data_IF_743143969446
#
_entry.id   IF_743143969446
#
_cell.length_a   1.000
_cell.length_b   1.000
_cell.length_c   1.000
_cell.angle_alpha   90.00
_cell.angle_beta   90.00
_cell.angle_gamma   90.00
#
_symmetry.space_group_name_H-M   'P 1'
#
loop_
_entity.id
_entity.type
_entity.pdbx_description
1 polymer ?
#
# COMPACT_ATOMS: atom_id res chain seq x y z
N UNK A 1 -15.03 -77.38 -3.80
CA UNK A 1 -14.20 -76.45 -4.29
C UNK A 1 -14.54 -74.83 -4.68
N UNK A 2 -14.19 -74.20 -4.06
CA UNK A 2 -14.81 -73.02 -4.45
C UNK A 2 -13.70 -72.03 -4.46
N UNK A 3 -13.72 -70.99 -5.57
CA UNK A 3 -12.25 -70.61 -5.54
C UNK A 3 -13.16 -68.82 -5.58
N UNK A 4 -12.22 -67.95 -4.21
CA UNK A 4 -13.18 -66.95 -3.91
C UNK A 4 -11.97 -65.86 -4.48
N UNK A 5 -13.10 -64.78 -5.89
CA UNK A 5 -12.10 -63.64 -5.86
C UNK A 5 -11.96 -62.39 -5.62
N UNK A 6 -11.06 -62.21 -4.85
CA UNK A 6 -11.04 -60.97 -3.58
C UNK A 6 -10.13 -59.48 -5.10
N UNK A 7 -11.37 -58.83 -5.74
CA UNK A 7 -11.34 -57.43 -6.34
C UNK A 7 -10.92 -56.36 -5.30
N UNK A 8 -9.63 -56.10 -5.19
CA UNK A 8 -8.99 -55.01 -4.68
C UNK A 8 -9.15 -53.58 -5.53
N UNK A 9 -10.21 -52.71 -4.88
CA UNK A 9 -10.12 -51.29 -5.48
C UNK A 9 -9.35 -50.67 -5.16
N UNK A 10 -8.87 -50.18 -5.68
CA UNK A 10 -7.61 -49.32 -5.46
C UNK A 10 -8.21 -47.59 -5.45
N UNK A 11 -8.40 -47.01 -4.44
CA UNK A 11 -8.30 -45.66 -4.76
C UNK A 11 -7.33 -44.68 -5.52
N UNK A 12 -7.58 -43.94 -6.63
CA UNK A 12 -7.07 -42.80 -6.79
C UNK A 12 -7.02 -41.32 -5.93
N UNK A 13 -6.51 -41.30 -4.89
CA UNK A 13 -6.59 -39.83 -4.47
C UNK A 13 -5.74 -38.88 -5.62
N UNK A 14 -6.77 -38.10 -6.97
CA UNK A 14 -6.02 -37.10 -7.38
C UNK A 14 -5.81 -35.82 -6.43
N UNK A 15 -4.71 -35.70 -5.78
CA UNK A 15 -4.90 -34.34 -5.31
C UNK A 15 -4.82 -32.94 -6.47
N UNK A 16 -5.98 -32.36 -6.14
CA UNK A 16 -5.76 -31.27 -7.30
C UNK A 16 -4.66 -29.76 -6.73
N UNK A 17 -3.70 -29.66 -6.95
CA UNK A 17 -2.83 -28.96 -6.39
C UNK A 17 -3.23 -27.78 -7.22
N UNK A 18 -4.14 -26.50 -6.64
CA UNK A 18 -4.52 -25.63 -6.83
C UNK A 18 -2.94 -24.84 -6.99
N UNK A 19 -2.78 -24.52 -8.65
CA UNK A 19 -1.90 -23.47 -9.01
C UNK A 19 -2.52 -21.65 -8.41
N UNK A 20 -1.89 -21.19 -7.19
CA UNK A 20 -2.60 -19.89 -7.40
C UNK A 20 -1.57 -18.92 -8.26
N UNK A 21 -2.36 -18.91 -9.55
CA UNK A 21 -1.71 -18.15 -10.49
C UNK A 21 -1.74 -16.39 -10.31
N UNK A 22 -0.24 -16.15 -9.87
CA UNK A 22 0.14 -14.72 -9.45
C UNK A 22 -1.02 -14.02 -10.71
N UNK A 23 -1.14 -12.70 -10.51
CA UNK A 23 -1.80 -12.08 -11.22
C UNK A 23 -0.55 -11.16 -12.47
N UNK A 24 -0.58 -11.60 -13.45
CA UNK A 24 0.31 -11.14 -14.44
C UNK A 24 -0.33 -9.68 -14.80
N UNK A 25 0.56 -8.83 -15.12
CA UNK A 25 0.36 -7.49 -15.50
C UNK A 25 -0.73 -7.39 -16.42
N UNK A 26 -1.79 -6.38 -15.97
CA UNK A 26 -2.80 -6.11 -16.40
C UNK A 26 -2.63 -5.84 -18.20
N UNK A 27 -3.17 -6.81 -19.24
CA UNK A 27 -2.75 -6.65 -20.43
C UNK A 27 -3.23 -5.51 -21.25
N UNK A 28 -2.54 -4.74 -21.98
CA UNK A 28 -2.67 -3.65 -22.20
C UNK A 28 -4.11 -3.64 -23.52
N UNK A 29 -5.10 -2.81 -23.60
CA UNK A 29 -6.20 -3.12 -24.23
C UNK A 29 -5.50 -2.89 -25.64
N UNK A 30 -5.91 -3.52 -26.36
CA UNK A 30 -5.40 -4.04 -27.92
C UNK A 30 -5.55 -2.85 -29.08
N UNK A 31 -6.62 -2.03 -28.65
CA UNK A 31 -6.76 -0.97 -28.54
C UNK A 31 -5.65 0.14 -29.03
N UNK A 32 -4.99 0.10 -27.99
CA UNK A 32 -3.99 1.16 -27.82
C UNK A 32 -2.33 0.35 -27.86
N UNK A 33 -2.17 -0.41 -28.61
CA UNK A 33 -1.00 -1.33 -28.74
C UNK A 33 0.04 -0.59 -29.55
N UNK A 34 -0.57 0.64 -30.61
CA UNK A 34 -0.04 0.89 -31.49
C UNK A 34 0.79 2.65 -30.62
N UNK A 35 -0.22 2.97 -29.69
CA UNK A 35 0.26 4.20 -29.12
C UNK A 35 1.83 3.27 -27.97
N UNK A 36 1.50 2.36 -27.84
CA UNK A 36 1.80 1.51 -26.62
C UNK A 36 3.51 1.37 -27.14
N UNK A 37 3.51 0.88 -28.84
CA UNK A 37 4.67 0.79 -29.61
C UNK A 37 5.00 2.08 -29.93
N UNK A 38 4.81 3.41 -30.28
CA UNK A 38 4.99 4.62 -30.68
C UNK A 38 5.57 5.09 -29.30
N UNK A 39 5.16 4.66 -28.04
CA UNK A 39 5.56 5.45 -26.94
C UNK A 39 6.93 5.03 -26.37
N UNK A 40 7.00 3.50 -26.79
CA UNK A 40 8.75 3.03 -25.81
C UNK A 40 9.42 2.89 -27.13
N UNK A 41 9.48 3.41 -28.60
CA UNK A 41 9.90 3.68 -29.43
C UNK A 41 10.81 5.02 -29.23
N UNK A 42 10.23 5.97 -28.44
CA UNK A 42 10.61 7.32 -28.30
C UNK A 42 11.21 7.10 -26.88
N UNK A 43 10.80 6.64 -25.98
CA UNK A 43 11.58 6.40 -24.72
C UNK A 43 12.48 4.65 -24.60
N UNK A 44 13.44 4.69 -25.07
CA UNK A 44 13.84 3.43 -25.38
C UNK A 44 14.08 2.96 -23.55
N UNK A 45 14.22 1.45 -23.21
CA UNK A 45 14.31 1.00 -22.12
C UNK A 45 12.56 1.34 -21.25
N UNK A 46 12.66 2.46 -21.24
CA UNK A 46 10.99 2.63 -21.11
C UNK A 46 10.13 1.33 -21.07
N UNK A 47 9.32 0.54 -20.43
CA UNK A 47 7.86 -0.48 -20.31
C UNK A 47 6.50 0.52 -19.84
N UNK A 48 5.64 0.42 -20.45
CA UNK A 48 4.34 1.04 -20.39
C UNK A 48 3.35 -0.14 -20.34
N UNK A 49 3.38 0.44 -18.73
CA UNK A 49 2.54 -1.03 -17.57
C UNK A 49 0.80 -0.64 -18.21
N UNK A 50 0.39 0.55 -18.40
CA UNK A 50 -1.06 0.86 -19.22
C UNK A 50 -1.29 1.74 -19.87
N UNK A 51 -2.25 1.60 -20.83
CA UNK A 51 -2.48 2.72 -21.54
C UNK A 51 -4.30 2.88 -21.31
N UNK A 52 -4.72 4.24 -21.09
CA UNK A 52 -6.23 4.47 -20.73
C UNK A 52 -6.54 5.51 -21.88
N UNK A 53 -7.61 5.81 -22.45
CA UNK A 53 -8.40 6.99 -22.78
C UNK A 53 -8.74 7.92 -21.89
N UNK A 54 -9.02 9.18 -21.91
CA UNK A 54 -8.83 10.11 -20.90
C UNK A 54 -10.37 10.90 -21.53
N UNK A 55 -11.36 11.22 -20.42
CA UNK A 55 -12.29 11.68 -20.82
C UNK A 55 -11.85 13.55 -21.92
N UNK A 56 -10.80 13.74 -22.06
CA UNK A 56 -9.94 14.39 -23.36
C UNK A 56 -10.05 14.08 -24.54
N UNK A 57 -10.34 14.39 -25.63
CA UNK A 57 -10.87 13.98 -26.67
C UNK A 57 -9.03 13.24 -27.31
N UNK A 58 -8.67 12.26 -27.72
CA UNK A 58 -7.31 12.45 -28.05
C UNK A 58 -5.94 12.43 -27.28
N UNK A 59 -6.41 12.52 -26.08
CA UNK A 59 -5.49 12.36 -24.79
C UNK A 59 -5.49 10.88 -24.02
N UNK A 60 -4.43 10.53 -24.19
CA UNK A 60 -4.28 8.82 -23.76
C UNK A 60 -3.71 8.69 -22.11
N UNK A 61 -4.15 8.31 -21.52
CA UNK A 61 -2.76 8.48 -20.32
C UNK A 61 -2.18 7.15 -20.46
N UNK A 62 -1.01 7.22 -19.82
CA UNK A 62 -0.11 5.96 -19.74
C UNK A 62 0.60 6.02 -18.69
N UNK A 63 0.52 4.64 -18.08
CA UNK A 63 1.11 4.25 -16.67
C UNK A 63 2.89 3.88 -16.96
N UNK A 64 3.79 3.90 -16.70
CA UNK A 64 5.22 3.94 -16.65
C UNK A 64 5.63 3.63 -15.20
N UNK A 65 6.13 2.97 -14.62
CA UNK A 65 6.59 2.44 -13.28
C UNK A 65 5.86 3.21 -12.17
N UNK A 66 4.56 3.36 -11.87
CA UNK A 66 3.63 3.91 -11.43
C UNK A 66 3.55 5.77 -11.38
N UNK A 67 4.24 6.41 -12.50
CA UNK A 67 4.03 7.81 -12.92
C UNK A 67 3.05 7.88 -14.26
N UNK A 68 2.27 8.77 -13.82
CA UNK A 68 0.97 9.07 -15.00
C UNK A 68 1.93 9.76 -15.72
N UNK A 69 1.45 9.46 -17.16
CA UNK A 69 2.08 10.59 -18.11
C UNK A 69 0.80 10.69 -19.41
N UNK A 70 0.77 11.81 -19.51
CA UNK A 70 -0.22 11.48 -20.66
C UNK A 70 0.30 11.88 -22.48
N UNK A 71 -0.21 11.93 -23.25
CA UNK A 71 -0.14 11.55 -24.90
C UNK A 71 -1.27 11.56 -25.52
N UNK A 72 -0.76 11.86 -26.78
CA UNK A 72 -1.58 11.78 -28.12
C UNK A 72 -1.29 10.39 -28.31
N UNK A 73 -2.54 9.70 -29.58
CA UNK A 73 -2.28 8.49 -29.89
C UNK A 73 -1.04 7.71 -30.65
N UNK A 74 -0.45 8.93 -31.18
CA UNK A 74 1.23 8.66 -32.10
C UNK A 74 2.09 8.90 -31.14
N UNK A 75 1.95 9.48 -29.95
CA UNK A 75 2.58 9.64 -28.73
C UNK A 75 4.15 11.12 -29.36
N UNK A 76 3.60 11.81 -29.64
CA UNK A 76 4.27 12.89 -30.52
C UNK A 76 4.74 13.76 -29.65
N UNK A 77 3.89 14.23 -28.66
CA UNK A 77 3.57 14.80 -27.76
C UNK A 77 3.53 13.94 -25.98
N UNK A 78 4.55 14.32 -25.17
CA UNK A 78 4.32 13.85 -23.99
C UNK A 78 4.09 14.94 -22.60
N UNK A 79 3.10 15.41 -21.83
CA UNK A 79 2.99 15.41 -20.93
C UNK A 79 3.00 15.01 -19.28
N UNK A 80 3.63 15.57 -18.26
CA UNK A 80 3.20 15.23 -17.00
C UNK A 80 2.96 16.44 -16.11
N UNK A 81 1.76 15.94 -15.52
CA UNK A 81 0.80 17.12 -14.64
C UNK A 81 -0.27 16.46 -14.34
N UNK A 82 -1.22 17.31 -13.97
CA UNK A 82 -2.46 16.59 -13.37
C UNK A 82 -3.84 17.16 -14.49
N UNK A 83 -4.30 16.43 -14.62
CA UNK A 83 -5.63 16.20 -15.69
C UNK A 83 -6.54 16.88 -14.60
N UNK A 84 -7.27 17.76 -14.80
CA UNK A 84 -8.15 18.25 -13.79
C UNK A 84 -9.62 18.80 -14.67
N UNK A 85 -10.77 17.74 -14.11
CA UNK A 85 -12.42 17.95 -14.81
C UNK A 85 -12.74 19.43 -13.98
N UNK A 86 -12.78 20.86 -14.84
CA UNK A 86 -13.00 21.53 -13.65
C UNK A 86 -14.05 21.84 -14.29
N UNK A 87 -15.17 21.41 -14.15
CA UNK A 87 -16.46 21.13 -14.22
C UNK A 87 -16.76 20.54 -12.72
N UNK A 88 -16.27 19.46 -12.36
CA UNK A 88 -16.97 18.39 -11.34
C UNK A 88 -15.66 18.77 -10.73
N UNK A 89 -14.62 19.90 -10.76
CA UNK A 89 -13.76 19.88 -9.53
C UNK A 89 -12.93 18.72 -9.20
N UNK A 90 -12.72 17.67 -10.50
CA UNK A 90 -11.85 16.55 -9.76
C UNK A 90 -10.55 16.21 -10.19
N UNK A 91 -9.53 16.06 -9.57
CA UNK A 91 -8.13 15.71 -10.07
C UNK A 91 -8.60 14.51 -10.11
N UNK A 92 -8.71 14.16 -12.14
CA UNK A 92 -8.59 12.74 -12.36
C UNK A 92 -7.41 12.13 -12.12
N UNK A 93 -6.37 12.54 -12.67
CA UNK A 93 -4.84 12.11 -12.08
C UNK A 93 -4.82 11.69 -10.99
N UNK A 94 -4.96 11.85 -9.82
CA UNK A 94 -4.99 12.10 -8.30
C UNK A 94 -5.84 10.72 -8.08
N UNK A 95 -6.79 11.23 -8.47
CA UNK A 95 -8.03 9.93 -8.50
C UNK A 95 -7.39 8.40 -8.88
N UNK A 96 -7.17 9.12 -10.08
CA UNK A 96 -6.36 7.64 -10.96
C UNK A 96 -5.03 6.54 -9.94
N UNK A 97 -3.95 8.09 -9.73
CA UNK A 97 -2.73 7.37 -8.84
C UNK A 97 -3.70 6.85 -7.31
N UNK A 98 -4.87 7.46 -6.90
CA UNK A 98 -5.11 6.16 -5.29
C UNK A 98 -5.43 5.00 -5.96
N UNK A 99 -6.25 4.99 -7.28
CA UNK A 99 -6.61 3.64 -7.38
C UNK A 99 -5.62 2.58 -7.54
N UNK A 100 -4.45 3.33 -8.78
CA UNK A 100 -3.06 1.95 -8.79
C UNK A 100 -2.77 1.88 -7.50
N UNK A 101 -2.58 3.09 -6.50
CA UNK A 101 -1.87 2.29 -5.28
C UNK A 101 -3.02 1.63 -4.21
N UNK A 102 -3.61 1.47 -4.46
CA UNK A 102 -4.52 0.34 -3.78
C UNK A 102 -4.33 -0.85 -3.64
N UNK A 103 -4.03 -1.54 -2.49
CA UNK A 103 -3.24 -2.56 -1.89
C UNK A 103 -4.53 -2.94 -0.57
N UNK A 104 -4.82 -4.77 -0.72
CA UNK A 104 -5.42 -5.37 0.36
C UNK A 104 -4.90 -5.33 1.52
N UNK A 105 -5.57 -4.90 2.51
CA UNK A 105 -4.45 -5.23 3.79
C UNK A 105 -3.88 -6.17 3.99
N UNK A 106 -4.79 -7.27 3.69
CA UNK A 106 -4.06 -8.67 3.88
C UNK A 106 -3.07 -9.07 2.98
N UNK A 107 -2.67 -8.18 2.03
CA UNK A 107 -1.23 -8.02 1.39
C UNK A 107 -0.20 -7.57 1.81
N UNK A 108 -0.36 -6.58 2.55
CA UNK A 108 0.55 -5.77 3.56
C UNK A 108 0.92 -6.96 4.92
N UNK A 109 2.36 -6.53 5.53
CA UNK A 109 3.23 -7.64 6.56
C UNK A 109 2.62 -7.25 7.43
N UNK A 110 1.29 -7.66 7.95
CA UNK A 110 0.32 -7.43 9.37
C UNK A 110 1.16 -7.88 10.74
N UNK A 111 1.62 -8.95 10.44
CA UNK A 111 2.60 -10.05 11.11
C UNK A 111 4.02 -9.47 12.06
N UNK A 112 4.12 -8.18 11.09
CA UNK A 112 5.26 -7.36 11.28
C UNK A 112 5.11 -6.24 11.59
N UNK A 113 3.40 -5.92 12.01
CA UNK A 113 2.96 -4.65 12.59
C UNK A 113 2.97 -3.92 14.14
N UNK A 114 3.46 -3.28 15.17
CA UNK A 114 2.88 -2.57 16.45
C UNK A 114 1.55 -2.58 16.43
N UNK A 115 0.82 -3.96 16.43
CA UNK A 115 -0.56 -3.51 17.31
C UNK A 115 -1.19 -2.33 17.72
N UNK A 116 -1.74 -1.39 17.85
CA UNK A 116 -2.47 -0.87 18.50
C UNK A 116 -4.19 -0.75 18.52
N UNK A 117 -4.73 -1.16 19.36
CA UNK A 117 -6.31 -1.37 20.03
C UNK A 117 -7.14 -0.15 20.74
N UNK A 118 -8.04 0.51 20.31
CA UNK A 118 -8.79 1.53 21.09
C UNK A 118 -10.07 1.06 20.80
N UNK A 119 -10.78 1.44 21.76
CA UNK A 119 -12.20 1.18 21.63
C UNK A 119 -12.72 -0.86 21.56
N UNK A 120 -13.42 -1.05 20.90
CA UNK A 120 -13.77 -2.06 20.36
C UNK A 120 -12.73 -2.76 18.97
N UNK A 121 -11.95 -2.23 18.38
CA UNK A 121 -11.17 -2.23 17.50
C UNK A 121 -11.79 -2.14 15.84
N UNK A 122 -12.95 -2.05 15.72
CA UNK A 122 -13.68 -2.48 14.50
C UNK A 122 -13.36 -2.17 13.22
N UNK A 123 -13.07 -0.97 13.10
CA UNK A 123 -12.10 -0.18 12.14
C UNK A 123 -10.66 0.01 12.03
N UNK A 124 -10.07 -0.73 10.97
CA UNK A 124 -8.85 -1.00 10.74
C UNK A 124 -7.79 0.16 9.48
N UNK A 125 -6.92 -0.06 10.12
CA UNK A 125 -5.92 0.74 9.44
C UNK A 125 -4.56 0.74 9.69
N UNK A 126 -3.64 0.48 8.24
CA UNK A 126 -2.21 0.19 8.76
C UNK A 126 -1.22 1.82 8.33
N UNK A 127 -0.54 1.75 9.17
CA UNK A 127 0.43 3.12 8.80
C UNK A 127 1.81 2.66 8.55
N UNK A 128 2.85 3.07 7.25
CA UNK A 128 4.41 3.04 7.29
C UNK A 128 4.53 4.41 8.43
N UNK A 129 5.45 4.32 9.02
CA UNK A 129 5.79 5.38 9.69
C UNK A 129 7.27 5.18 10.64
N UNK A 130 7.69 6.49 10.32
CA UNK A 130 9.07 6.86 10.98
C UNK A 130 8.92 7.27 12.36
N UNK A 131 9.49 6.83 13.24
CA UNK A 131 9.84 7.30 14.90
C UNK A 131 10.10 8.64 15.23
N UNK A 132 10.64 9.27 14.08
CA UNK A 132 10.83 10.48 14.19
C UNK A 132 10.78 11.50 13.25
N UNK A 133 9.19 11.12 12.79
CA UNK A 133 9.00 11.91 11.84
C UNK A 133 7.60 12.95 12.00
N UNK A 134 7.74 13.97 11.91
CA UNK A 134 6.77 14.85 12.64
C UNK A 134 5.51 14.64 12.53
N UNK A 135 4.84 14.38 10.72
CA UNK A 135 3.54 13.88 10.37
C UNK A 135 3.61 13.00 10.88
N UNK A 136 3.95 11.86 11.43
CA UNK A 136 3.58 10.86 12.38
C UNK A 136 3.34 10.91 13.61
N UNK A 137 3.83 11.70 13.95
CA UNK A 137 3.64 12.09 15.61
C UNK A 137 2.40 13.16 15.39
N UNK A 138 2.14 14.18 14.42
CA UNK A 138 0.78 14.25 14.58
C UNK A 138 -0.69 13.84 14.03
N UNK A 139 -0.05 12.63 13.55
CA UNK A 139 -1.24 11.18 13.11
C UNK A 139 -1.57 10.53 14.54
N UNK A 140 -0.43 10.18 15.48
CA UNK A 140 -0.47 9.87 17.00
C UNK A 140 -1.45 10.95 17.94
N UNK A 141 -1.00 11.82 17.64
CA UNK A 141 -2.11 13.03 17.85
C UNK A 141 -3.75 12.86 17.86
N UNK A 142 -3.21 13.33 16.62
CA UNK A 142 -5.33 12.54 15.99
C UNK A 142 -6.16 11.81 16.52
N UNK A 143 -4.91 10.04 16.29
CA UNK A 143 -5.68 9.03 17.13
C UNK A 143 -6.14 9.13 18.05
N UNK A 144 -5.39 9.82 19.17
CA UNK A 144 -5.84 9.97 20.39
C UNK A 144 -7.46 10.86 20.10
N UNK A 145 -7.91 11.15 19.44
CA UNK A 145 -9.78 11.97 19.33
C UNK A 145 -10.13 10.76 18.26
N UNK A 146 -9.40 9.44 18.34
CA UNK A 146 -10.35 8.45 17.05
C UNK A 146 -10.76 7.15 17.90
N UNK A 147 -11.94 6.82 18.18
CA UNK A 147 -11.88 5.72 18.95
C UNK A 147 -12.52 4.28 18.07
N UNK A 148 -12.70 3.24 18.47
CA UNK A 148 -13.43 2.16 17.64
C UNK A 148 -12.02 1.70 17.00
N UNK A 149 -10.75 1.78 16.70
CA UNK A 149 -9.98 1.57 15.74
C UNK A 149 -9.05 0.32 15.82
N UNK A 150 -8.33 -0.83 15.07
CA UNK A 150 -7.38 -1.27 15.21
C UNK A 150 -5.94 -0.04 14.47
N UNK A 151 -5.03 0.00 14.47
CA UNK A 151 -3.87 0.62 14.10
C UNK A 151 -2.92 -0.60 14.19
N UNK A 152 -2.27 -1.34 13.03
CA UNK A 152 -0.97 -1.56 12.38
C UNK A 152 -0.41 -0.56 12.28
N UNK A 153 0.99 -0.77 13.10
CA UNK A 153 2.31 0.27 12.70
C UNK A 153 3.26 -0.56 12.05
N UNK A 154 3.57 -0.74 10.52
CA UNK A 154 4.79 -0.82 10.40
C UNK A 154 5.99 0.12 10.57
N UNK A 155 6.85 -0.06 11.53
CA UNK A 155 7.82 0.66 11.27
C UNK A 155 8.76 1.20 10.30
N UNK A 156 9.15 2.39 9.89
CA UNK A 156 9.39 2.26 8.22
C UNK A 156 10.60 3.75 8.36
N UNK A 157 11.83 3.53 9.29
CA UNK A 157 12.26 4.58 9.69
C UNK A 157 13.72 4.91 8.62
N UNK A 158 12.97 5.94 7.60
CA UNK A 158 13.51 6.55 6.44
C UNK A 158 14.66 8.06 6.69
N UNK A 159 14.18 8.35 7.70
CA UNK A 159 14.86 9.69 7.90
C UNK A 159 15.95 9.86 8.40
N UNK A 160 16.69 8.56 8.52
CA UNK A 160 17.87 8.34 8.76
C UNK A 160 18.13 7.27 9.93
N UNK A 161 19.72 7.56 10.26
CA UNK A 161 20.14 5.93 11.46
C UNK A 161 19.73 6.20 12.97
N UNK A 162 19.21 7.41 12.98
CA UNK A 162 18.53 7.62 14.36
C UNK A 162 17.48 7.41 14.59
N UNK A 163 16.47 7.15 13.46
CA UNK A 163 15.12 6.85 12.83
C UNK A 163 15.25 5.02 12.93
N UNK A 164 16.30 4.90 12.71
CA UNK A 164 16.64 3.03 12.64
C UNK A 164 16.57 2.53 14.18
N UNK A 165 17.28 3.31 14.93
CA UNK A 165 17.79 2.63 16.42
C UNK A 165 16.51 2.77 17.03
N UNK A 166 15.57 4.04 17.01
CA UNK A 166 14.55 4.27 17.83
C UNK A 166 13.54 3.51 17.08
N UNK A 167 13.33 2.77 16.10
CA UNK A 167 12.88 1.86 15.75
C UNK A 167 12.59 0.22 16.59
N UNK A 168 14.07 0.05 16.53
CA UNK A 168 14.87 -1.27 17.18
C UNK A 168 14.20 -1.08 18.65
N UNK A 169 14.56 0.12 19.61
CA UNK A 169 14.40 -0.16 20.47
C UNK A 169 12.73 0.37 20.86
N UNK A 170 11.97 0.52 19.97
CA UNK A 170 10.45 0.78 20.09
C UNK A 170 10.18 -0.84 19.96
N UNK A 171 10.76 -1.85 19.37
CA UNK A 171 10.03 -3.15 18.30
C UNK A 171 10.21 -3.84 19.91
N UNK A 172 11.57 -3.84 20.69
CA UNK A 172 12.26 -4.76 20.65
C UNK A 172 12.17 -4.22 22.76
N UNK A 173 10.95 -3.28 23.05
CA UNK A 173 10.36 -2.91 24.54
C UNK A 173 10.04 -4.13 24.56
N UNK A 174 9.72 -4.32 26.19
CA UNK A 174 8.96 -4.84 26.61
C UNK A 174 7.41 -4.91 26.31
N UNK A 175 7.07 -3.90 26.36
CA UNK A 175 5.99 -3.17 25.71
C UNK A 175 6.11 -2.63 24.40
N UNK A 176 6.18 -2.94 22.98
CA UNK A 176 6.20 -1.89 21.80
C UNK A 176 4.84 -1.37 21.89
N UNK A 177 3.89 -1.70 22.13
CA UNK A 177 2.78 -0.80 21.47
C UNK A 177 2.44 0.66 22.26
N UNK A 178 2.76 0.42 24.10
CA UNK A 178 3.24 1.26 24.97
C UNK A 178 4.25 2.05 24.54
N UNK A 179 5.45 1.63 24.41
CA UNK A 179 6.16 2.37 24.01
C UNK A 179 6.74 3.30 22.63
N UNK A 180 5.64 2.77 21.64
CA UNK A 180 5.49 3.61 20.44
C UNK A 180 4.73 4.51 20.72
N UNK A 181 3.46 4.68 21.77
CA UNK A 181 2.61 5.67 21.83
C UNK A 181 3.15 6.17 22.59
N UNK A 182 3.71 6.24 23.65
CA UNK A 182 4.71 6.98 24.38
C UNK A 182 5.25 7.87 23.56
N UNK A 183 6.37 7.54 22.42
CA UNK A 183 7.76 8.01 21.98
C UNK A 183 6.53 9.23 20.91
N UNK A 184 5.83 8.12 20.25
CA UNK A 184 4.80 9.20 19.09
C UNK A 184 3.67 10.28 20.14
N UNK A 185 4.05 10.52 21.47
CA UNK A 185 2.96 11.15 22.30
C UNK A 185 3.99 12.41 22.38
N UNK A 186 5.59 11.92 22.41
CA UNK A 186 6.27 13.29 22.82
C UNK A 186 6.84 12.94 24.21
N UNK A 187 6.62 11.94 24.70
CA UNK A 187 7.63 11.16 26.06
C UNK A 187 8.90 11.16 25.81
N UNK A 188 9.70 10.57 26.97
CA UNK A 188 10.85 10.08 26.72
C UNK A 188 11.43 9.28 25.80
N UNK A 189 12.61 9.19 25.23
CA UNK A 189 13.35 8.61 24.33
C UNK A 189 13.40 7.01 24.91
N UNK A 190 12.76 6.16 23.84
CA UNK A 190 12.93 4.63 24.12
C UNK A 190 14.11 4.09 25.09
N UNK A 191 14.32 3.20 25.96
CA UNK A 191 15.49 2.77 25.87
C UNK A 191 15.87 1.95 25.24
N UNK A 192 17.07 1.91 25.50
CA UNK A 192 18.05 0.95 24.93
C UNK A 192 17.27 -0.62 24.41
N UNK A 193 17.01 -1.29 23.86
CA UNK A 193 16.97 -2.47 23.78
C UNK A 193 17.59 -3.33 22.43
N UNK A 194 17.40 -4.35 22.36
CA UNK A 194 18.02 -5.47 20.76
C UNK A 194 17.17 -6.89 21.32
N UNK A 195 16.88 -6.98 20.13
CA UNK A 195 16.08 -8.74 19.32
C UNK A 195 16.25 -8.82 18.04
N UNK A 196 15.70 -9.82 17.39
CA UNK A 196 15.49 -9.88 16.47
C UNK A 196 14.05 -9.16 15.93
N UNK A 197 14.12 -8.50 14.87
CA UNK A 197 13.13 -7.32 14.50
C UNK A 197 12.83 -7.24 12.80
N UNK A 198 11.64 -6.89 12.25
CA UNK A 198 11.47 -7.20 10.93
C UNK A 198 11.58 -5.86 10.30
N UNK A 199 12.16 -4.95 10.73
CA UNK A 199 12.88 -3.91 10.11
C UNK A 199 13.07 -3.56 8.62
N UNK A 200 13.90 -4.34 8.23
CA UNK A 200 14.51 -4.67 6.79
C UNK A 200 13.16 -5.13 5.84
N UNK A 201 12.46 -6.32 6.58
CA UNK A 201 11.34 -6.59 5.99
C UNK A 201 10.14 -5.82 5.91
N UNK A 202 10.31 -4.54 6.78
CA UNK A 202 9.19 -3.66 6.81
C UNK A 202 9.50 -2.52 5.19
N UNK A 203 10.89 -2.53 5.05
CA UNK A 203 11.39 -1.71 4.52
C UNK A 203 11.42 -1.79 2.81
N UNK A 204 11.45 -3.35 2.66
CA UNK A 204 11.60 -3.91 1.65
C UNK A 204 10.19 -4.04 0.98
N UNK A 205 8.88 -3.69 2.06
CA UNK A 205 7.56 -4.00 2.20
C UNK A 205 7.10 -2.36 1.51
N UNK A 206 7.72 -1.25 1.90
CA UNK A 206 7.85 0.04 1.60
C UNK A 206 7.76 0.55 0.24
N UNK A 207 9.25 -0.27 0.23
CA UNK A 207 9.65 0.30 -0.98
C UNK A 207 9.32 -0.45 -2.93
N UNK A 208 8.73 -2.05 -2.36
CA UNK A 208 7.46 -2.24 -3.13
C UNK A 208 6.81 -1.81 -3.21
N UNK A 209 5.79 -0.98 -2.25
CA UNK A 209 4.67 -0.34 -2.36
C UNK A 209 5.17 0.97 -3.06
N UNK A 210 6.19 1.16 -3.55
CA UNK A 210 6.73 2.44 -3.76
C UNK A 210 6.48 3.70 -2.44
N UNK A 211 6.46 3.48 -1.48
CA UNK A 211 6.22 4.61 -0.26
C UNK A 211 7.71 5.78 -0.17
N UNK A 212 7.30 6.88 -0.54
CA UNK A 212 8.16 7.69 -0.62
C UNK A 212 8.66 8.90 0.81
N UNK A 213 7.32 8.70 1.56
CA UNK A 213 7.24 9.57 2.82
C UNK A 213 6.42 9.11 3.66
N UNK A 214 6.56 9.47 4.97
CA UNK A 214 6.27 8.88 5.74
C UNK A 214 4.84 10.07 6.77
N UNK A 215 3.82 9.97 7.19
CA UNK A 215 3.16 8.31 7.31
C UNK A 215 2.44 8.10 5.88
N UNK A 216 2.47 6.71 5.77
CA UNK A 216 1.57 6.35 4.51
C UNK A 216 0.49 5.52 4.85
N UNK A 217 -0.62 5.59 4.97
CA UNK A 217 -2.15 5.36 5.45
C UNK A 217 -2.67 4.26 4.67
N UNK A 218 -3.02 3.11 4.69
CA UNK A 218 -3.65 2.01 4.36
C UNK A 218 -4.90 2.02 5.14
N UNK A 219 -6.06 2.21 4.97
CA UNK A 219 -7.45 1.81 5.18
C UNK A 219 -7.81 0.70 4.72
N UNK A 220 -8.99 0.31 5.02
CA UNK A 220 -9.55 -1.60 4.93
C UNK A 220 -10.50 -1.32 3.65
N UNK A 221 -10.42 -0.57 2.72
CA UNK A 221 -10.89 -0.55 1.16
C UNK A 221 -9.84 -0.61 0.33
N UNK A 222 -8.55 -0.70 1.26
CA UNK A 222 -7.24 -0.60 0.29
C UNK A 222 -7.15 0.90 -0.38
N UNK A 223 -7.69 1.49 0.09
CA UNK A 223 -7.34 2.86 -0.55
C UNK A 223 -6.12 3.78 0.50
N UNK A 224 -4.66 4.33 -0.17
CA UNK A 224 -4.04 4.95 0.26
C UNK A 224 -4.15 6.22 0.38
N UNK A 225 -3.56 7.08 1.28
CA UNK A 225 -3.44 8.70 1.80
C UNK A 225 -1.70 8.72 1.90
N UNK A 226 -0.99 9.18 1.44
CA UNK A 226 0.28 9.73 1.81
C UNK A 226 0.45 10.93 2.76
N UNK A 227 0.80 11.25 3.68
CA UNK A 227 0.91 12.01 5.11
C UNK A 227 -0.38 12.13 5.88
N UNK A 228 -0.21 12.85 6.37
CA UNK A 228 -1.09 13.41 7.93
C UNK A 228 -2.47 13.51 7.34
N UNK A 229 -3.52 13.34 8.02
CA UNK A 229 -5.22 13.80 8.32
C UNK A 229 -5.58 14.47 9.16
N UNK A 230 -6.12 15.23 9.31
CA UNK A 230 -6.80 16.12 10.43
C UNK A 230 -8.01 15.09 11.20
N UNK A 231 -8.38 15.01 12.44
CA UNK A 231 -9.54 14.21 12.39
C UNK A 231 -10.91 13.68 12.25
N UNK A 232 -11.39 15.35 11.49
CA UNK A 232 -12.55 14.83 10.47
C UNK A 232 -12.34 14.23 9.39
N UNK A 233 -11.30 14.70 8.47
CA UNK A 233 -10.81 13.91 7.27
C UNK A 233 -10.41 12.54 7.66
N UNK A 234 -9.77 11.84 8.80
CA UNK A 234 -9.63 10.47 9.16
C UNK A 234 -10.59 10.12 9.74
N UNK A 235 -11.79 10.35 10.27
CA UNK A 235 -12.83 9.56 10.69
C UNK A 235 -13.58 9.72 9.29
N UNK A 236 -13.82 10.45 8.82
CA UNK A 236 -14.44 10.37 7.41
C UNK A 236 -14.07 9.11 6.64
N UNK A 237 -12.46 8.97 6.35
CA UNK A 237 -12.50 7.87 5.73
C UNK A 237 -12.64 6.51 5.73
N UNK A 238 -12.39 6.69 7.63
CA UNK A 238 -12.23 5.11 8.31
C UNK A 238 -13.76 4.90 7.93
N UNK A 239 -14.46 5.76 8.12
CA UNK A 239 -16.03 5.37 7.94
C UNK A 239 -16.25 4.81 6.23
N UNK A 240 -15.48 5.35 4.93
CA UNK A 240 -15.64 5.19 4.06
C UNK A 240 -15.50 3.88 3.74
N UNK A 241 -14.46 3.55 4.41
CA UNK A 241 -13.53 2.03 4.20
C UNK A 241 -14.08 0.99 4.60
N UNK A 242 -14.72 1.32 5.92
CA UNK A 242 -15.82 0.20 6.47
C UNK A 242 -16.79 -0.36 5.82
N UNK A 243 -17.64 0.38 4.75
CA UNK A 243 -18.82 -0.13 4.21
C UNK A 243 -18.17 -1.25 3.14
#
# INVERSE_FOLDING_TARGET
MMLHLRSVLALALLSLCGLAQAAGPAKIDTRFEATRQAFEAVFPGVTVDGIRATPFPNLLEVEVGGTLLYTDPQANFVMQGSLLDSKNRIDLTERRMQELSRVSLNDLPLDKAIKLVKGDGSRQMVVFEDPNCGYCKRLHTTLQEIDNITVYSLMFPILGPDSRRIAEDIWCAQNPAKTLSDWMGGGARPEKASCEHPLDQILAAGQKLRIQGTPAIYFADGSRVDGWLPVDQLQSRLQAAAQ
#
